data_IF_378713987494
#
_entry.id   IF_378713987494
#
_cell.length_a   1.000
_cell.length_b   1.000
_cell.length_c   1.000
_cell.angle_alpha   90.00
_cell.angle_beta   90.00
_cell.angle_gamma   90.00
#
_symmetry.space_group_name_H-M   'P 1'
#
loop_
_entity.id
_entity.type
_entity.pdbx_description
1 polymer ?
#
# COMPACT_ATOMS: atom_id res chain seq x y z
N UNK A 1 33.22 12.55 -43.30
CA UNK A 1 33.01 13.50 -42.27
C UNK A 1 31.82 12.75 -41.75
N UNK A 2 32.21 12.04 -40.70
CA UNK A 2 31.43 11.27 -39.45
C UNK A 2 30.38 12.52 -38.69
N UNK A 3 29.21 12.61 -39.24
CA UNK A 3 28.23 13.05 -38.46
C UNK A 3 27.62 12.10 -37.19
N UNK A 4 28.28 12.10 -35.96
CA UNK A 4 27.63 11.40 -34.86
C UNK A 4 26.57 12.20 -34.30
N UNK A 5 25.34 11.53 -34.47
CA UNK A 5 24.25 12.08 -33.48
C UNK A 5 24.14 12.24 -32.16
N UNK A 6 24.44 13.03 -31.35
CA UNK A 6 24.59 12.81 -29.99
C UNK A 6 23.66 12.85 -28.85
N UNK A 7 22.14 12.47 -29.65
CA UNK A 7 20.60 13.25 -29.14
C UNK A 7 19.81 11.87 -28.45
N UNK A 8 20.40 10.72 -28.86
CA UNK A 8 19.68 9.39 -28.15
C UNK A 8 20.17 8.62 -26.78
N UNK A 9 19.06 8.88 -26.15
CA UNK A 9 19.14 7.87 -24.72
C UNK A 9 19.35 8.20 -23.38
N UNK A 10 19.14 9.68 -22.93
CA UNK A 10 19.23 10.01 -21.51
C UNK A 10 17.85 9.83 -20.69
N UNK A 11 16.76 9.90 -21.47
CA UNK A 11 15.34 9.87 -20.84
C UNK A 11 14.87 8.56 -20.10
N UNK A 12 15.48 7.62 -20.40
CA UNK A 12 15.12 6.12 -20.00
C UNK A 12 15.64 5.75 -18.90
N UNK A 13 16.81 6.23 -18.50
CA UNK A 13 17.34 6.05 -17.41
C UNK A 13 16.99 6.80 -16.10
N UNK A 14 16.78 7.97 -16.43
CA UNK A 14 16.03 8.89 -15.11
C UNK A 14 14.45 8.05 -15.06
N UNK A 15 13.78 7.93 -16.12
CA UNK A 15 12.33 7.38 -15.56
C UNK A 15 12.94 5.90 -14.51
N UNK A 16 13.45 5.09 -15.28
CA UNK A 16 13.53 3.94 -14.36
C UNK A 16 14.02 4.42 -13.10
N UNK A 17 14.87 5.56 -12.66
CA UNK A 17 15.26 5.83 -11.52
C UNK A 17 14.36 6.26 -10.91
N UNK A 18 13.39 7.09 -11.30
CA UNK A 18 12.28 8.04 -10.44
C UNK A 18 11.08 6.78 -10.68
N UNK A 19 10.72 6.07 -11.10
CA UNK A 19 10.11 4.44 -10.96
C UNK A 19 10.10 3.82 -9.74
N UNK A 20 11.47 3.33 -9.58
CA UNK A 20 12.28 2.53 -8.97
C UNK A 20 11.91 3.53 -7.37
N UNK A 21 12.48 4.91 -7.74
CA UNK A 21 12.33 5.18 -6.23
C UNK A 21 10.86 5.57 -5.63
N UNK A 22 10.01 6.13 -6.31
CA UNK A 22 8.76 6.73 -5.76
C UNK A 22 7.79 4.82 -5.90
N UNK A 23 8.08 3.61 -6.47
CA UNK A 23 7.48 2.40 -5.55
C UNK A 23 7.95 2.32 -4.59
N UNK A 24 9.65 2.20 -4.00
CA UNK A 24 9.66 2.12 -2.64
C UNK A 24 9.57 3.40 -1.79
N UNK A 25 8.94 4.92 -1.98
CA UNK A 25 8.71 5.25 -1.15
C UNK A 25 6.66 4.48 -0.68
N UNK A 26 6.19 4.57 -2.13
CA UNK A 26 4.87 3.60 -2.02
C UNK A 26 4.60 2.43 -0.76
N UNK A 27 5.80 1.67 -1.27
CA UNK A 27 6.03 0.16 -0.43
C UNK A 27 6.44 0.65 1.14
N UNK A 28 7.05 0.93 1.52
CA UNK A 28 7.32 1.66 2.59
C UNK A 28 6.09 2.73 3.41
N UNK A 29 5.26 3.24 2.70
CA UNK A 29 4.48 3.65 3.33
C UNK A 29 3.63 2.38 3.43
N UNK A 30 3.13 1.97 2.48
CA UNK A 30 2.35 0.70 3.04
C UNK A 30 2.48 -0.43 4.24
N UNK A 31 3.55 -0.40 4.33
CA UNK A 31 4.32 -0.86 5.20
C UNK A 31 4.18 -0.20 6.95
N UNK A 32 4.28 1.24 6.58
CA UNK A 32 3.81 1.67 8.11
C UNK A 32 2.64 1.92 8.37
N UNK A 33 1.38 2.14 6.83
CA UNK A 33 0.15 1.90 7.23
C UNK A 33 0.03 0.50 7.71
N UNK A 34 -0.71 -0.97 6.86
CA UNK A 34 -0.86 -1.85 6.90
C UNK A 34 -0.66 -2.85 8.47
N UNK A 35 1.11 -2.42 9.15
CA UNK A 35 1.12 -2.72 10.36
C UNK A 35 0.61 -1.91 11.63
N UNK A 36 0.46 -0.69 10.96
CA UNK A 36 -0.42 0.34 11.85
C UNK A 36 -1.88 -0.22 12.43
N UNK A 37 -2.52 -0.39 10.86
CA UNK A 37 -4.15 -1.13 10.95
C UNK A 37 -4.04 -2.42 11.20
N UNK A 38 -2.73 -3.40 11.18
CA UNK A 38 -2.83 -4.57 12.14
C UNK A 38 -3.24 -4.28 13.58
N UNK A 39 -2.19 -3.29 14.03
CA UNK A 39 -2.19 -3.45 15.38
C UNK A 39 -3.49 -2.75 16.05
N UNK A 40 -3.70 -2.04 15.38
CA UNK A 40 -4.88 -1.49 15.85
C UNK A 40 -6.25 -1.88 15.76
N UNK A 41 -6.13 -2.97 14.70
CA UNK A 41 -7.48 -3.71 14.52
C UNK A 41 -7.65 -5.02 15.46
N UNK A 42 -9.35 -4.89 15.42
CA UNK A 42 -10.01 -5.79 16.86
C UNK A 42 -10.58 -6.94 16.32
N UNK A 43 -10.62 -7.01 15.05
CA UNK A 43 -10.93 -8.45 14.19
C UNK A 43 -9.64 -9.57 13.66
N UNK A 44 -9.34 -10.42 14.65
CA UNK A 44 -8.70 -11.45 14.51
C UNK A 44 -8.20 -11.42 13.13
N UNK A 45 -9.34 -11.95 12.17
CA UNK A 45 -8.86 -12.49 10.95
C UNK A 45 -8.50 -10.96 9.60
N UNK A 46 -8.14 -9.92 10.79
CA UNK A 46 -8.06 -8.37 9.94
C UNK A 46 -6.48 -8.44 10.28
N UNK A 47 -6.16 -8.72 11.64
CA UNK A 47 -4.82 -8.50 12.34
C UNK A 47 -3.85 -10.14 11.31
N UNK A 48 -4.03 -10.98 11.44
CA UNK A 48 -3.82 -12.47 10.95
C UNK A 48 -3.38 -11.76 9.20
N UNK A 49 -4.38 -10.88 8.89
CA UNK A 49 -3.84 -10.30 7.11
C UNK A 49 -2.66 -9.04 6.77
N UNK A 50 -3.48 -8.53 7.75
CA UNK A 50 -2.79 -7.45 7.53
C UNK A 50 -1.01 -7.31 7.81
N UNK A 51 -0.98 -8.09 8.89
CA UNK A 51 0.34 -7.67 9.55
C UNK A 51 2.10 -8.65 8.97
N UNK A 52 1.53 -9.64 7.82
CA UNK A 52 2.07 -10.03 6.88
C UNK A 52 2.31 -9.43 5.66
N UNK A 53 1.04 -8.67 5.53
CA UNK A 53 1.17 -7.83 4.31
C UNK A 53 1.76 -6.37 4.16
N UNK A 54 2.10 -6.24 5.71
CA UNK A 54 2.67 -5.45 6.66
C UNK A 54 4.44 -5.64 6.10
N UNK A 55 4.91 -6.55 6.85
CA UNK A 55 5.95 -6.88 6.55
C UNK A 55 6.45 -7.56 5.33
N UNK A 56 5.82 -7.77 4.37
CA UNK A 56 5.79 -8.34 2.82
C UNK A 56 6.39 -7.01 2.15
N UNK A 57 5.75 -5.72 2.60
CA UNK A 57 5.76 -4.20 2.15
C UNK A 57 7.31 -3.71 2.39
N UNK A 58 7.14 -4.14 3.37
CA UNK A 58 8.65 -3.41 4.66
C UNK A 58 9.64 -4.34 3.26
N UNK A 59 10.04 -5.72 3.60
CA UNK A 59 11.14 -6.13 2.20
C UNK A 59 11.01 -5.55 0.93
N UNK A 60 9.84 -5.70 0.23
CA UNK A 60 9.78 -5.03 -1.31
C UNK A 60 10.51 -3.41 -1.27
N UNK A 61 10.13 -2.88 -0.45
CA UNK A 61 10.67 -1.26 0.56
C UNK A 61 12.41 -1.38 0.26
N UNK A 62 13.09 -2.57 0.94
CA UNK A 62 14.48 -2.49 1.44
C UNK A 62 14.83 -3.13 -0.16
N UNK A 63 14.83 -3.70 -1.19
CA UNK A 63 14.76 -4.52 -2.42
C UNK A 63 14.87 -3.19 -3.07
N UNK A 64 14.26 -2.69 -3.68
CA UNK A 64 13.79 -1.32 -4.41
C UNK A 64 14.81 -0.22 -4.12
N UNK A 65 15.25 -0.17 -2.22
CA UNK A 65 15.86 0.67 -2.19
C UNK A 65 17.64 0.82 -2.24
N UNK A 66 18.05 -0.50 -2.35
CA UNK A 66 19.17 -1.24 -3.06
C UNK A 66 19.51 -0.83 -4.27
N UNK A 67 18.90 -0.33 -4.91
CA UNK A 67 19.05 0.01 -6.58
C UNK A 67 18.74 1.71 -6.44
N UNK A 68 18.78 2.63 -5.22
CA UNK A 68 18.88 3.85 -5.00
C UNK A 68 19.96 4.50 -4.79
N UNK A 69 21.33 4.27 -4.40
CA UNK A 69 22.68 4.47 -4.55
C UNK A 69 23.39 4.50 -5.22
N UNK A 70 23.42 3.53 -6.48
CA UNK A 70 23.60 2.76 -7.73
C UNK A 70 23.48 3.29 -8.90
N UNK A 71 22.17 4.75 -8.74
CA UNK A 71 21.74 5.36 -10.07
C UNK A 71 22.28 6.71 -9.80
N UNK A 72 22.36 7.03 -8.57
CA UNK A 72 23.07 8.67 -8.41
C UNK A 72 24.17 9.00 -8.22
N UNK A 73 24.73 8.06 -7.86
CA UNK A 73 26.25 8.60 -7.99
C UNK A 73 26.86 9.20 -6.42
N UNK A 74 26.04 8.93 -5.69
CA UNK A 74 25.69 9.78 -4.04
C UNK A 74 26.62 8.66 -3.16
N UNK A 75 27.13 9.38 -2.72
CA UNK A 75 28.60 8.71 -1.15
C UNK A 75 27.30 8.45 0.18
N UNK A 76 26.35 9.03 0.12
CA UNK A 76 25.61 9.26 1.72
C UNK A 76 24.44 8.50 1.52
N UNK A 77 24.95 7.34 2.54
CA UNK A 77 23.46 6.58 2.82
C UNK A 77 22.81 7.12 4.27
N UNK A 78 21.82 8.21 3.66
CA UNK A 78 21.17 8.71 4.60
C UNK A 78 19.65 8.49 3.72
N UNK A 79 18.77 7.55 4.52
CA UNK A 79 17.69 7.58 3.96
C UNK A 79 17.10 8.69 4.03
N UNK A 80 16.82 9.63 2.70
CA UNK A 80 15.76 10.68 2.47
C UNK A 80 14.42 10.06 2.19
N UNK A 81 13.62 10.61 2.76
CA UNK A 81 11.92 10.44 2.53
C UNK A 81 12.11 11.13 1.37
N UNK A 82 12.73 10.91 0.04
CA UNK A 82 12.14 11.10 -1.27
C UNK A 82 10.77 11.46 -1.05
N UNK A 83 10.04 12.33 -1.16
CA UNK A 83 8.57 12.48 -1.38
C UNK A 83 7.76 11.71 -2.08
N UNK A 84 6.22 12.16 -2.75
CA UNK A 84 5.60 11.14 -3.60
C UNK A 84 6.59 11.42 -4.77
N UNK A 85 6.17 10.49 -5.95
CA UNK A 85 7.60 10.37 -6.69
C UNK A 85 6.88 11.79 -7.86
N UNK A 86 7.45 12.66 -8.41
CA UNK A 86 6.53 13.20 -10.03
C UNK A 86 6.32 12.51 -11.25
N UNK A 87 6.40 11.54 -11.12
CA UNK A 87 5.62 11.13 -12.78
C UNK A 87 4.45 11.86 -13.04
N UNK A 88 4.13 12.47 -14.32
CA UNK A 88 2.49 12.63 -14.77
C UNK A 88 1.73 11.70 -14.80
N UNK A 89 0.49 12.19 -14.68
CA UNK A 89 -0.83 11.27 -14.35
C UNK A 89 -1.03 10.18 -14.46
N UNK A 90 0.64 8.76 -14.06
CA UNK A 90 0.51 7.86 -14.44
C UNK A 90 0.37 6.88 -12.94
N UNK A 91 0.23 5.44 -14.11
CA UNK A 91 -0.21 5.03 -12.30
C UNK A 91 0.33 4.71 -11.12
N UNK A 92 1.76 5.30 -10.99
CA UNK A 92 2.37 5.70 -9.79
C UNK A 92 1.95 7.17 -8.78
N UNK A 93 0.93 7.47 -9.48
CA UNK A 93 0.40 8.67 -9.03
C UNK A 93 -0.50 8.41 -8.50
N UNK A 94 -1.43 7.64 -9.21
CA UNK A 94 -2.86 6.46 -8.82
C UNK A 94 -2.76 6.04 -7.45
N UNK A 95 -1.40 5.41 -7.46
CA UNK A 95 -0.96 4.73 -6.25
C UNK A 95 -0.99 5.33 -5.27
N UNK A 96 0.04 6.74 -5.20
CA UNK A 96 -0.06 7.56 -3.65
C UNK A 96 -1.66 8.12 -3.74
N UNK A 97 -1.96 8.68 -4.40
CA UNK A 97 -3.35 9.10 -4.37
C UNK A 97 -4.13 8.37 -3.42
N UNK A 98 -4.08 6.75 -3.77
CA UNK A 98 -4.78 6.00 -2.93
C UNK A 98 -4.42 5.77 -1.86
N UNK A 99 -2.96 6.12 -1.85
CA UNK A 99 -2.59 5.81 0.02
C UNK A 99 -2.99 6.91 0.85
N UNK A 100 -3.19 8.11 0.14
CA UNK A 100 -2.96 9.14 0.94
C UNK A 100 -4.55 9.23 1.47
N UNK A 101 -5.49 8.67 0.15
CA UNK A 101 -6.93 8.15 0.09
C UNK A 101 -7.41 6.85 1.67
N UNK A 102 -6.55 6.09 1.13
CA UNK A 102 -7.06 5.07 2.09
C UNK A 102 -6.54 5.75 3.66
N UNK A 103 -5.75 6.44 3.87
CA UNK A 103 -4.85 6.84 5.27
C UNK A 103 -6.09 7.91 5.74
N UNK A 104 -6.42 8.79 4.79
CA UNK A 104 -7.67 9.97 5.08
C UNK A 104 -8.84 9.37 5.36
N UNK A 105 -9.20 7.77 4.70
CA UNK A 105 -10.72 7.60 5.37
C UNK A 105 -10.81 6.61 6.96
N UNK A 106 -9.57 6.25 7.14
CA UNK A 106 -9.69 5.55 8.43
C UNK A 106 -8.97 6.33 9.53
N UNK A 107 -8.43 7.82 9.04
CA UNK A 107 -7.91 8.64 10.56
C UNK A 107 -6.93 8.65 10.26
N UNK A 108 -5.58 9.75 11.37
CA UNK A 108 -4.50 9.46 11.47
C UNK A 108 -4.66 8.20 12.16
N UNK A 109 -3.34 7.97 12.86
CA UNK A 109 -2.54 6.91 13.78
C UNK A 109 -2.93 6.89 15.22
N UNK A 110 -3.82 7.93 15.77
CA UNK A 110 -3.69 8.38 16.93
C UNK A 110 -5.12 7.25 17.81
N UNK A 111 -5.38 6.70 17.42
CA UNK A 111 -6.01 5.61 18.41
C UNK A 111 -5.36 4.10 18.54
N UNK A 112 -5.14 3.99 19.56
CA UNK A 112 -4.12 2.60 19.98
C UNK A 112 -5.60 1.22 19.67
N UNK A 113 -6.47 1.41 19.35
CA UNK A 113 -7.62 0.45 19.28
C UNK A 113 -9.22 0.80 18.42
N UNK A 114 -9.06 0.01 17.27
CA UNK A 114 -10.40 0.26 16.39
C UNK A 114 -11.46 -0.17 16.69
N UNK A 115 -13.08 -0.19 16.05
CA UNK A 115 -13.76 -0.44 15.95
C UNK A 115 -14.03 -1.90 14.85
N UNK A 116 -14.56 -2.77 14.82
CA UNK A 116 -14.61 -3.80 14.04
C UNK A 116 -14.66 -3.13 12.54
N UNK A 117 -15.72 -2.08 12.66
CA UNK A 117 -16.07 -1.23 11.04
C UNK A 117 -14.98 -0.92 10.16
N UNK A 118 -13.97 -0.07 11.54
CA UNK A 118 -12.91 0.44 10.97
C UNK A 118 -11.71 -0.65 10.51
N UNK A 119 -11.50 -1.99 11.65
CA UNK A 119 -11.04 -2.95 11.11
C UNK A 119 -11.08 -3.41 9.52
N UNK A 120 -12.26 -3.91 9.30
CA UNK A 120 -13.04 -4.20 7.85
C UNK A 120 -12.67 -3.29 7.08
N UNK A 121 -12.65 -2.32 7.07
CA UNK A 121 -12.48 -0.65 6.27
C UNK A 121 -11.02 -0.95 5.90
N UNK A 122 -9.84 -1.32 6.92
CA UNK A 122 -8.86 -1.36 6.89
C UNK A 122 -8.60 -2.35 5.57
N UNK A 123 -8.98 -4.08 5.40
CA UNK A 123 -8.75 -4.76 5.22
C UNK A 123 -9.34 -4.37 3.91
N UNK A 124 -10.36 -3.94 3.77
CA UNK A 124 -11.20 -3.59 2.45
C UNK A 124 -10.30 -2.93 1.80
N UNK A 125 -10.22 -1.48 2.08
CA UNK A 125 -8.84 -0.49 1.01
C UNK A 125 -7.77 -1.29 1.05
N UNK A 126 -7.14 -2.35 1.84
CA UNK A 126 -6.12 -2.97 1.61
C UNK A 126 -6.41 -3.58 0.38
N UNK A 127 -6.94 -4.66 0.14
CA UNK A 127 -7.72 -5.73 -1.11
C UNK A 127 -7.72 -5.25 -2.15
N UNK A 128 -9.39 -4.45 -2.22
CA UNK A 128 -9.78 -3.41 -3.01
C UNK A 128 -9.42 -1.99 -3.97
N UNK A 129 -8.54 -1.54 -3.10
CA UNK A 129 -7.45 -0.14 -3.29
C UNK A 129 -6.63 -0.52 -3.79
N UNK A 130 -5.78 -1.01 -2.81
CA UNK A 130 -3.90 -0.80 -2.73
C UNK A 130 -3.23 -1.64 -3.45
N UNK A 131 -3.47 -2.60 -3.07
CA UNK A 131 -2.74 -4.32 -3.84
C UNK A 131 -3.22 -4.12 -5.29
N UNK A 132 -4.52 -3.39 -5.77
CA UNK A 132 -4.11 -3.99 -7.26
C UNK A 132 -3.48 -2.60 -8.18
N UNK A 133 -3.72 -2.10 -7.31
CA UNK A 133 -2.63 -0.25 -7.64
C UNK A 133 -0.88 -0.55 -8.11
N UNK A 134 -0.53 -1.77 -6.76
CA UNK A 134 0.57 -2.16 -6.20
C UNK A 134 0.95 -3.34 -7.78
N UNK A 135 0.20 -3.69 -7.95
CA UNK A 135 0.10 -4.91 -9.22
C UNK A 135 -0.13 -4.36 -10.61
N UNK A 136 -0.68 -3.04 -10.68
CA UNK A 136 -0.45 -2.50 -12.28
C UNK A 136 0.84 -1.44 -12.22
N UNK A 137 1.62 -1.21 -10.96
CA UNK A 137 3.10 -0.11 -10.97
C UNK A 137 3.77 -0.96 -11.07
N UNK A 138 3.38 -3.03 -10.62
CA UNK A 138 5.19 -3.44 -11.01
C UNK A 138 4.54 -3.89 -12.19
N UNK A 139 3.94 -4.25 -12.99
CA UNK A 139 3.90 -4.59 -14.02
C UNK A 139 4.18 -3.69 -15.36
N UNK A 140 4.03 -2.26 -14.62
CA UNK A 140 4.39 -0.70 -15.91
C UNK A 140 5.99 -0.69 -15.27
N UNK A 141 6.58 -0.86 -14.47
CA UNK A 141 8.39 -1.15 -14.03
C UNK A 141 9.24 -2.26 -14.69
N UNK A 142 8.22 -3.35 -14.85
CA UNK A 142 8.63 -4.53 -15.27
C UNK A 142 8.59 -4.04 -16.81
N UNK A 143 7.57 -3.10 -17.32
CA UNK A 143 7.75 -2.71 -18.89
C UNK A 143 8.75 -1.95 -18.89
N UNK A 144 9.33 -0.68 -18.18
CA UNK A 144 9.81 -0.33 -18.02
C UNK A 144 11.45 -0.27 -18.16
N UNK A 145 11.87 -1.83 -17.81
CA UNK A 145 13.21 -2.24 -17.32
C UNK A 145 13.30 -3.37 -18.24
N UNK A 146 13.54 -2.88 -19.80
CA UNK A 146 13.69 -3.51 -20.95
C UNK A 146 14.88 -3.93 -21.13
N UNK A 147 16.44 -3.23 -20.76
CA UNK A 147 17.42 -3.41 -21.12
C UNK A 147 18.21 -4.29 -20.27
N UNK A 148 18.85 -4.85 -20.64
CA UNK A 148 20.17 -6.02 -20.34
C UNK A 148 20.42 -5.66 -19.25
N UNK A 149 21.04 -4.48 -19.02
CA UNK A 149 21.23 -4.04 -17.24
C UNK A 149 20.70 -3.63 -16.57
N UNK A 150 19.19 -3.56 -16.90
CA UNK A 150 18.20 -3.99 -15.88
C UNK A 150 17.74 -5.32 -15.18
N UNK A 151 18.51 -6.09 -15.21
CA UNK A 151 18.03 -7.23 -14.71
C UNK A 151 17.83 -8.18 -13.99
N UNK A 152 18.42 -7.34 -12.35
CA UNK A 152 18.26 -7.47 -11.00
C UNK A 152 16.67 -6.61 -10.86
N UNK A 153 16.22 -5.35 -11.71
CA UNK A 153 15.25 -4.74 -11.51
C UNK A 153 13.82 -5.72 -11.95
N UNK A 154 14.31 -6.14 -13.02
CA UNK A 154 13.18 -7.14 -13.50
C UNK A 154 12.77 -8.31 -12.41
N UNK A 155 13.67 -8.91 -12.28
CA UNK A 155 13.87 -10.17 -11.06
C UNK A 155 13.19 -9.56 -10.03
N UNK A 156 13.10 -8.48 -9.20
CA UNK A 156 12.97 -8.02 -8.26
C UNK A 156 11.27 -7.79 -8.53
N UNK A 157 10.77 -6.93 -9.64
CA UNK A 157 9.63 -6.93 -10.17
C UNK A 157 8.47 -7.96 -10.16
N UNK A 158 9.12 -8.77 -10.73
CA UNK A 158 8.54 -10.77 -10.76
C UNK A 158 8.24 -11.03 -9.97
N UNK A 159 8.93 -11.11 -8.63
CA UNK A 159 9.21 -11.58 -7.29
C UNK A 159 8.01 -10.71 -6.73
N UNK A 160 7.72 -9.78 -6.82
CA UNK A 160 6.91 -8.25 -5.91
C UNK A 160 5.45 -8.97 -6.27
N UNK A 161 5.29 -8.99 -8.09
CA UNK A 161 4.29 -9.78 -8.64
C UNK A 161 3.98 -10.46 -7.68
N UNK A 162 4.56 -11.57 -8.02
CA UNK A 162 4.20 -12.93 -7.18
C UNK A 162 4.08 -12.90 -5.85
N UNK A 163 4.49 -12.11 -5.05
CA UNK A 163 3.91 -12.24 -3.71
C UNK A 163 2.82 -11.41 -3.30
N UNK A 164 2.85 -9.90 -4.01
CA UNK A 164 1.61 -9.19 -4.12
C UNK A 164 0.21 -9.83 -4.98
N UNK A 165 0.62 -10.60 -5.72
CA UNK A 165 -0.47 -11.32 -6.29
C UNK A 165 -1.66 -12.48 -4.92
N UNK A 166 -0.10 -12.62 -4.42
CA UNK A 166 -0.87 -13.94 -2.96
C UNK A 166 -1.38 -13.12 -1.94
N UNK A 167 -0.55 -12.13 -1.81
CA UNK A 167 -1.38 -10.93 -0.69
C UNK A 167 -2.84 -10.52 -1.20
N UNK A 168 -2.73 -9.92 -2.28
CA UNK A 168 -3.99 -9.61 -2.74
C UNK A 168 -5.11 -10.71 -3.02
N UNK A 169 -4.62 -12.71 -3.26
CA UNK A 169 -5.44 -13.28 -3.31
C UNK A 169 -6.27 -13.47 -1.51
N UNK A 170 -5.40 -13.95 -0.92
CA UNK A 170 -5.29 -14.04 0.78
C UNK A 170 -6.04 -12.97 1.33
N UNK A 171 -5.77 -11.69 0.85
CA UNK A 171 -6.74 -10.44 1.66
C UNK A 171 -8.60 -10.08 1.09
N UNK A 172 -8.60 -10.52 -0.57
CA UNK A 172 -9.81 -10.71 -0.90
C UNK A 172 -10.87 -11.67 -0.94
N UNK A 173 -10.24 -13.22 0.30
CA UNK A 173 -10.83 -14.33 -0.04
C UNK A 173 -10.81 -14.25 1.78
N UNK A 174 -10.28 -13.64 2.53
CA UNK A 174 -10.79 -12.85 3.55
C UNK A 174 -11.63 -12.04 3.88
N UNK A 175 -11.69 -11.13 3.27
CA UNK A 175 -12.96 -9.88 3.12
C UNK A 175 -14.22 -11.08 2.83
N UNK A 176 -14.18 -11.94 1.70
CA UNK A 176 -15.50 -12.62 1.76
C UNK A 176 -15.96 -13.43 2.88
N UNK A 177 -14.79 -14.59 3.40
CA UNK A 177 -14.96 -15.03 4.46
C UNK A 177 -15.75 -14.21 5.73
N UNK A 178 -15.02 -13.02 6.32
CA UNK A 178 -15.59 -12.42 7.05
C UNK A 178 -16.87 -11.26 6.59
N UNK A 179 -17.20 -11.18 5.52
CA UNK A 179 -18.48 -10.41 4.72
C UNK A 179 -19.30 -11.43 4.88
N UNK A 180 -19.17 -12.63 4.95
CA UNK A 180 -20.12 -13.67 4.45
C UNK A 180 -20.20 -14.01 6.37
N UNK A 181 -20.17 -14.31 7.51
CA UNK A 181 -19.59 -14.24 8.46
C UNK A 181 -19.58 -12.64 9.15
N UNK A 182 -20.60 -11.67 9.23
CA UNK A 182 -20.45 -10.78 10.39
C UNK A 182 -20.70 -11.68 12.01
N UNK A 183 -20.01 -11.39 12.46
CA UNK A 183 -20.55 -12.01 13.90
C UNK A 183 -21.40 -12.02 14.47
N UNK A 184 -22.16 -12.98 15.26
CA UNK A 184 -22.80 -12.73 15.46
C UNK A 184 -22.99 -11.42 16.65
N UNK A 185 -24.11 -10.53 16.81
CA UNK A 185 -23.91 -9.51 17.40
C UNK A 185 -23.63 -7.89 17.90
N UNK A 186 -23.93 -7.49 16.41
CA UNK A 186 -23.44 -5.79 15.79
C UNK A 186 -24.16 -4.99 15.43
N UNK A 187 -25.70 -5.43 14.72
CA UNK A 187 -26.30 -4.85 14.24
C UNK A 187 -27.69 -4.06 15.42
N UNK A 188 -27.35 -3.98 16.43
CA UNK A 188 -28.62 -3.57 17.26
C UNK A 188 -28.11 -2.42 17.72
N UNK A 189 -26.80 -2.30 17.43
CA UNK A 189 -26.19 -1.01 18.53
C UNK A 189 -26.43 0.55 18.17
N UNK A 190 -26.49 0.36 16.55
CA UNK A 190 -26.25 1.33 15.84
C UNK A 190 -27.92 2.30 15.76
N UNK A 191 -28.92 1.64 16.13
CA UNK A 191 -30.36 1.69 16.12
C UNK A 191 -30.76 2.73 17.95
N UNK A 192 -29.85 2.42 18.96
CA UNK A 192 -30.31 2.17 20.14
C UNK A 192 -29.24 3.44 20.68
N UNK A 193 -28.60 3.97 20.69
CA UNK A 193 -27.27 5.19 21.00
C UNK A 193 -28.32 6.47 20.82
N UNK A 194 -29.27 6.99 19.92
CA UNK A 194 -29.85 8.07 19.43
C UNK A 194 -30.99 8.40 20.28
N UNK A 195 -31.78 7.51 21.06
CA UNK A 195 -32.59 8.22 21.84
C UNK A 195 -32.53 7.94 23.84
N UNK A 196 -32.02 9.35 23.72
CA UNK A 196 -31.56 10.17 24.99
C UNK A 196 -33.09 9.65 26.19
N UNK A 197 -32.83 9.20 27.43
CA UNK A 197 -33.93 9.18 28.15
C UNK A 197 -34.72 10.63 28.70
N UNK A 198 -36.13 10.46 28.77
CA UNK A 198 -36.41 11.00 29.64
C UNK A 198 -37.60 10.36 30.71
N UNK A 199 -37.09 10.02 31.78
CA UNK A 199 -37.85 9.60 33.34
C UNK A 199 -38.50 10.26 33.88
N UNK A 200 -40.22 9.82 33.89
CA UNK A 200 -41.08 10.11 35.25
C UNK A 200 -42.24 9.10 35.45
N UNK A 201 -41.93 8.65 36.38
CA UNK A 201 -43.72 7.84 37.07
C UNK A 201 -43.90 6.48 36.53
N UNK A 202 -43.69 5.29 37.54
CA UNK A 202 -44.53 4.73 37.82
C UNK A 202 -45.91 5.29 39.05
N UNK A 203 -46.93 4.11 39.18
CA UNK A 203 -47.78 3.10 38.78
C UNK A 203 -48.84 3.52 39.34
N UNK A 204 -50.40 2.74 38.97
CA UNK A 204 -51.47 2.27 39.19
C UNK A 204 -51.90 1.82 38.24
#
# INVERSE_FOLDING_TARGET
MTNDDPGGHHLSGDLLAAWTTGLAWAEHRSWAMAGHWSTAATIDGVTATLAPISAHHGRRADQLRTFWPQRRGGTDGAASPAGPPTPDDGPLLDLANALDEAQRSLGPPGETTWTGTTSMAALRLTAQLILPRFLTCYKQLLKLANAPSDASIRRICELALTDTTADFVTATAKLAALGENPGPSQFDDIQHAGMGQNPTHRPK
#
